data_IF_267444415159
#
_entry.id   IF_267444415159
#
_cell.length_a   1.000
_cell.length_b   1.000
_cell.length_c   1.000
_cell.angle_alpha   90.00
_cell.angle_beta   90.00
_cell.angle_gamma   90.00
#
_symmetry.space_group_name_H-M   'P 1'
#
loop_
_entity.id
_entity.type
_entity.pdbx_description
1 polymer ?
#
# COMPACT_ATOMS: atom_id res chain seq x y z
N UNK A 1 24.48 -46.28 -19.86
CA UNK A 1 24.70 -45.64 -19.12
C UNK A 1 24.86 -43.82 -19.32
N UNK A 2 23.91 -43.22 -18.60
CA UNK A 2 24.24 -41.63 -18.99
C UNK A 2 23.61 -41.09 -17.88
N UNK A 3 24.87 -40.49 -17.71
CA UNK A 3 24.62 -39.61 -15.94
C UNK A 3 23.89 -37.98 -16.27
N UNK A 4 22.63 -38.15 -15.66
CA UNK A 4 21.77 -36.85 -15.73
C UNK A 4 22.70 -36.06 -14.28
N UNK A 5 23.44 -35.39 -14.84
CA UNK A 5 23.67 -34.28 -13.50
C UNK A 5 22.57 -33.04 -13.35
N UNK A 6 22.55 -33.22 -11.83
CA UNK A 6 21.33 -32.33 -10.99
C UNK A 6 22.09 -31.45 -11.36
N UNK A 7 21.68 -30.06 -11.73
CA UNK A 7 21.87 -28.81 -11.13
C UNK A 7 21.09 -28.01 -10.46
N UNK A 8 21.49 -28.34 -8.97
CA UNK A 8 21.11 -27.52 -7.80
C UNK A 8 21.70 -25.83 -8.07
N UNK A 9 20.59 -25.39 -8.68
CA UNK A 9 20.68 -23.51 -8.53
C UNK A 9 20.82 -23.43 -7.23
N UNK A 10 21.79 -23.12 -5.97
CA UNK A 10 20.90 -22.45 -4.85
C UNK A 10 20.51 -20.99 -5.01
N UNK A 11 19.39 -20.71 -4.76
CA UNK A 11 19.29 -18.98 -4.93
C UNK A 11 19.55 -18.62 -3.74
N UNK A 12 20.66 -17.55 -4.02
CA UNK A 12 21.15 -16.89 -2.90
C UNK A 12 20.16 -15.92 -2.60
N UNK A 13 19.23 -15.93 -1.70
CA UNK A 13 18.20 -15.30 -0.98
C UNK A 13 19.11 -13.80 -0.67
N UNK A 14 19.45 -12.53 -1.14
CA UNK A 14 19.92 -11.28 -1.28
C UNK A 14 18.79 -10.61 0.20
N UNK A 15 19.25 -11.17 1.42
CA UNK A 15 18.37 -10.44 2.30
C UNK A 15 18.53 -8.86 2.35
N UNK A 16 17.71 -8.21 1.54
CA UNK A 16 17.81 -6.73 1.79
C UNK A 16 17.52 -6.28 3.32
N UNK A 17 18.43 -6.00 4.02
CA UNK A 17 18.53 -5.11 5.44
C UNK A 17 17.70 -3.82 5.07
N UNK A 18 16.48 -3.09 5.24
CA UNK A 18 15.69 -2.65 5.40
C UNK A 18 16.85 -1.49 6.36
N UNK A 19 17.63 -1.01 6.46
CA UNK A 19 17.80 0.07 7.60
C UNK A 19 17.42 1.60 7.79
N UNK A 20 16.49 1.13 8.71
CA UNK A 20 15.75 2.81 9.30
C UNK A 20 16.71 3.55 9.62
N UNK A 21 17.36 4.53 8.83
CA UNK A 21 17.84 5.50 9.25
C UNK A 21 16.95 6.49 10.12
N UNK A 22 17.29 5.99 11.23
CA UNK A 22 16.84 7.58 12.21
C UNK A 22 17.71 8.13 12.20
N UNK A 23 17.25 9.36 11.76
CA UNK A 23 18.00 10.72 11.27
C UNK A 23 17.34 11.47 12.69
N UNK A 24 18.11 11.77 13.79
CA UNK A 24 17.37 12.70 14.93
C UNK A 24 17.25 13.70 14.01
N UNK A 25 15.44 13.79 14.44
CA UNK A 25 14.53 15.24 13.55
C UNK A 25 14.97 15.96 14.91
N UNK A 26 15.61 16.94 14.42
CA UNK A 26 15.81 18.16 14.93
C UNK A 26 13.81 18.42 15.35
N UNK A 27 13.88 19.17 16.19
CA UNK A 27 12.52 19.58 16.80
C UNK A 27 12.42 20.55 16.51
N UNK A 28 11.82 21.02 15.15
CA UNK A 28 11.39 22.71 14.77
C UNK A 28 10.01 22.31 15.68
N UNK A 29 9.96 23.65 16.12
CA UNK A 29 8.26 24.01 16.65
C UNK A 29 7.20 24.15 15.34
N UNK A 30 7.08 23.43 14.76
CA UNK A 30 5.86 23.40 14.11
C UNK A 30 4.73 22.47 14.34
N UNK A 31 4.68 22.11 15.62
CA UNK A 31 3.34 20.84 16.07
C UNK A 31 2.32 21.63 15.77
N UNK A 32 1.66 22.74 15.42
CA UNK A 32 0.63 23.13 15.63
C UNK A 32 -0.30 23.01 14.97
N UNK A 33 -0.04 22.20 13.34
CA UNK A 33 -0.98 21.90 11.98
C UNK A 33 -0.53 20.76 11.73
N UNK A 34 -0.02 19.62 12.41
CA UNK A 34 -0.30 18.07 11.55
C UNK A 34 -1.86 17.57 12.09
N UNK A 35 -2.14 17.17 10.82
CA UNK A 35 -3.61 16.18 11.20
C UNK A 35 -2.45 14.78 11.85
N UNK A 36 -3.92 14.36 12.80
CA UNK A 36 -3.54 13.72 14.14
C UNK A 36 -2.95 11.61 12.99
N UNK A 37 -2.57 11.32 13.67
CA UNK A 37 -2.42 9.62 13.09
C UNK A 37 -4.03 9.21 12.26
N UNK A 38 -3.89 8.19 11.50
CA UNK A 38 -5.35 7.67 10.70
C UNK A 38 -5.04 6.09 10.98
N UNK A 39 -6.25 5.32 11.16
CA UNK A 39 -6.50 3.94 10.20
C UNK A 39 -7.16 4.16 8.77
N UNK A 40 -7.28 3.15 7.89
CA UNK A 40 -8.12 2.91 6.55
C UNK A 40 -8.25 1.37 6.68
N UNK A 41 -9.54 1.62 6.21
CA UNK A 41 -9.73 0.50 5.38
C UNK A 41 -10.21 0.49 3.94
N UNK A 42 -9.85 -0.04 3.17
CA UNK A 42 -9.68 -0.42 1.81
C UNK A 42 -10.85 -1.65 1.17
N UNK A 43 -11.85 -1.48 0.29
CA UNK A 43 -11.99 -1.90 -0.99
C UNK A 43 -12.42 -2.07 -2.30
N UNK A 44 -11.78 -3.12 -3.45
CA UNK A 44 -12.33 -2.24 -4.34
C UNK A 44 -12.04 -3.74 -5.34
N UNK A 45 -11.21 -2.57 -6.43
CA UNK A 45 -10.86 -3.77 -7.82
C UNK A 45 -9.12 -3.89 -7.81
N UNK A 46 -8.74 -5.18 -8.54
CA UNK A 46 -7.59 -5.28 -9.28
C UNK A 46 -7.82 -5.73 -10.46
N UNK A 47 -7.17 -5.30 -11.55
CA UNK A 47 -6.99 -5.90 -12.62
C UNK A 47 -4.99 -6.19 -12.83
N UNK A 48 -4.97 -7.15 -13.56
CA UNK A 48 -3.42 -7.52 -13.68
C UNK A 48 -3.88 -7.77 -15.14
N UNK A 49 -2.28 -7.35 -15.83
CA UNK A 49 -1.85 -7.32 -17.25
C UNK A 49 -1.65 -8.57 -17.08
N UNK A 50 -1.79 -9.57 -17.59
CA UNK A 50 -1.20 -11.05 -17.91
C UNK A 50 -2.26 -10.67 -19.52
N UNK A 51 -1.85 -11.86 -19.99
CA UNK A 51 -2.44 -12.82 -21.68
C UNK A 51 -3.97 -12.54 -21.69
N UNK A 52 -4.14 -11.31 -20.82
CA UNK A 52 -5.69 -10.64 -20.82
C UNK A 52 -5.61 -9.80 -19.97
N UNK A 53 -7.00 -9.50 -19.21
CA UNK A 53 -7.17 -8.97 -17.69
C UNK A 53 -7.65 -9.38 -16.83
N UNK A 54 -7.29 -10.03 -16.09
CA UNK A 54 -7.44 -11.07 -14.57
C UNK A 54 -8.30 -9.77 -13.83
N UNK A 55 -9.32 -10.19 -13.43
CA UNK A 55 -10.27 -8.84 -12.62
C UNK A 55 -10.30 -10.38 -11.18
N UNK A 56 -10.10 -9.14 -10.98
CA UNK A 56 -10.83 -9.95 -8.99
C UNK A 56 -10.68 -9.40 -7.58
N UNK A 57 -11.05 -8.98 -6.77
CA UNK A 57 -11.35 -8.33 -5.71
C UNK A 57 -10.72 -8.04 -4.75
N UNK A 58 -10.71 -7.14 -4.01
CA UNK A 58 -9.53 -6.76 -2.72
C UNK A 58 -9.97 -5.99 -1.68
N UNK A 59 -9.36 -6.69 -0.50
CA UNK A 59 -9.82 -5.57 0.63
C UNK A 59 -8.80 -5.60 1.18
N UNK A 60 -8.19 -4.05 2.12
CA UNK A 60 -7.00 -3.69 2.28
C UNK A 60 -7.26 -2.81 3.86
N UNK A 61 -5.66 -2.64 4.72
CA UNK A 61 -5.66 -1.84 6.02
C UNK A 61 -4.47 -1.07 5.38
N UNK A 62 -4.42 0.24 5.78
CA UNK A 62 -3.50 1.18 5.94
C UNK A 62 -3.45 1.90 7.38
N UNK A 63 -1.91 1.99 8.00
CA UNK A 63 -2.01 3.38 9.17
C UNK A 63 -1.13 4.16 8.52
N UNK A 64 -1.12 5.60 8.78
CA UNK A 64 -0.53 6.80 8.30
C UNK A 64 -0.60 7.85 9.98
N UNK A 65 0.55 8.23 9.71
CA UNK A 65 1.61 9.07 10.80
C UNK A 65 2.05 10.34 9.80
N UNK A 66 1.34 11.31 9.78
CA UNK A 66 1.73 12.65 9.41
C UNK A 66 3.06 13.22 9.94
N UNK A 67 4.11 13.37 9.51
CA UNK A 67 5.53 13.66 9.45
C UNK A 67 5.58 15.36 9.48
N UNK A 68 4.75 15.57 8.00
CA UNK A 68 4.88 17.26 7.72
C UNK A 68 3.35 17.19 7.49
N UNK A 69 2.59 18.57 7.76
CA UNK A 69 1.73 19.10 7.32
C UNK A 69 0.95 18.31 6.17
N UNK A 70 1.96 17.91 5.34
CA UNK A 70 0.63 17.59 3.70
C UNK A 70 1.89 15.92 3.29
N UNK A 71 2.76 15.64 4.26
CA UNK A 71 3.34 14.13 4.00
C UNK A 71 2.75 13.49 5.14
N UNK A 72 2.50 12.29 4.79
CA UNK A 72 2.57 10.79 6.08
C UNK A 72 2.67 10.00 5.41
N UNK A 73 3.19 8.87 6.53
CA UNK A 73 3.92 7.52 6.18
C UNK A 73 3.36 6.89 6.90
N UNK A 74 3.48 5.30 6.07
CA UNK A 74 2.78 4.22 7.40
C UNK A 74 2.05 2.64 6.05
N UNK A 75 2.07 1.95 7.18
CA UNK A 75 2.44 0.42 6.75
C UNK A 75 0.73 1.04 5.60
N UNK A 76 1.04 -0.62 4.84
CA UNK A 76 -0.66 -0.70 4.00
C UNK A 76 -0.28 -2.57 4.03
N UNK A 77 -1.18 -2.82 4.32
CA UNK A 77 -1.94 -4.55 3.61
C UNK A 77 -2.95 -4.82 2.89
N UNK A 78 -2.34 -5.33 1.75
CA UNK A 78 -3.45 -5.53 0.76
C UNK A 78 -3.75 -6.82 1.05
N UNK A 79 -5.08 -7.37 1.20
CA UNK A 79 -5.29 -9.05 0.08
C UNK A 79 -5.98 -9.04 -1.36
N UNK A 80 -5.92 -10.01 -1.87
CA UNK A 80 -6.60 -10.28 -3.25
C UNK A 80 -7.37 -11.23 -3.12
N UNK A 81 -8.33 -11.29 -3.51
CA UNK A 81 -8.61 -12.67 -3.61
C UNK A 81 -9.72 -13.31 -5.37
N UNK A 82 -8.68 -13.87 -5.87
CA UNK A 82 -8.69 -15.20 -6.88
C UNK A 82 -9.55 -16.17 -7.24
N UNK A 83 -9.86 -16.89 -8.17
CA UNK A 83 -10.75 -17.65 -8.24
C UNK A 83 -9.63 -19.28 -7.61
N UNK A 84 -8.32 -19.22 -8.39
CA UNK A 84 -7.57 -20.63 -7.72
C UNK A 84 -6.32 -19.94 -6.87
N UNK A 85 -5.95 -18.52 -6.87
CA UNK A 85 -5.27 -17.65 -6.27
C UNK A 85 -5.36 -16.55 -5.84
N UNK A 86 -4.11 -16.53 -4.39
CA UNK A 86 -4.36 -15.53 -3.86
C UNK A 86 -3.26 -14.47 -3.76
N UNK A 87 -3.55 -13.19 -3.10
CA UNK A 87 -2.08 -12.59 -3.07
C UNK A 87 -2.13 -11.50 -1.82
N UNK A 88 -1.48 -11.21 -1.17
CA UNK A 88 -0.96 -10.57 0.18
C UNK A 88 0.04 -9.33 -0.35
N UNK A 89 -0.23 -8.26 -0.43
CA UNK A 89 0.51 -7.01 -0.49
C UNK A 89 0.94 -6.46 0.80
N UNK A 90 2.22 -6.28 1.26
CA UNK A 90 2.67 -5.35 2.38
C UNK A 90 3.77 -4.06 2.11
N UNK A 91 3.00 -3.34 2.08
CA UNK A 91 4.17 -1.72 1.62
C UNK A 91 3.84 -1.08 2.75
N UNK A 92 5.54 -0.43 2.59
CA UNK A 92 5.26 1.04 3.70
C UNK A 92 5.64 1.89 2.47
N UNK A 93 4.24 2.95 2.58
CA UNK A 93 4.05 4.03 1.53
C UNK A 93 4.19 5.83 2.45
N UNK A 94 4.40 6.48 1.26
CA UNK A 94 4.85 7.76 1.60
C UNK A 94 3.42 8.80 0.74
N UNK A 95 2.92 8.93 1.44
CA UNK A 95 1.60 9.84 1.05
C UNK A 95 1.51 11.12 1.34
N UNK A 96 1.25 12.08 -0.17
CA UNK A 96 1.61 13.48 -0.25
C UNK A 96 0.19 14.42 -0.46
N UNK A 97 -0.83 15.15 0.24
CA UNK A 97 -1.09 15.45 0.42
C UNK A 97 -1.33 17.15 -0.01
N UNK A 98 -2.07 17.07 -1.50
CA UNK A 98 -1.65 18.21 -2.54
C UNK A 98 -2.00 19.60 -2.12
N UNK A 99 -3.26 19.79 -1.46
CA UNK A 99 -4.21 20.85 -0.88
C UNK A 99 -3.47 20.90 0.68
N UNK A 100 -2.82 20.26 1.23
CA UNK A 100 -2.45 20.41 2.66
C UNK A 100 -3.84 20.07 3.31
N UNK A 101 -3.54 20.34 5.10
CA UNK A 101 -4.46 20.06 5.48
C UNK A 101 -5.62 20.77 6.05
N UNK A 102 -6.82 20.50 5.97
CA UNK A 102 -8.12 21.28 6.30
C UNK A 102 -8.13 22.04 7.07
N UNK A 103 -7.04 22.32 8.36
CA UNK A 103 -7.44 23.11 9.44
C UNK A 103 -7.52 24.15 9.21
N UNK A 104 -7.90 24.96 8.39
CA UNK A 104 -7.80 26.47 8.17
C UNK A 104 -9.19 26.96 7.52
N UNK A 105 -9.47 25.72 6.78
CA UNK A 105 -11.28 25.93 6.21
C UNK A 105 -11.32 24.21 5.63
N UNK A 106 -12.63 24.21 5.84
CA UNK A 106 -13.33 22.63 5.44
C UNK A 106 -13.21 22.36 4.08
N UNK A 107 -12.42 22.05 3.81
CA UNK A 107 -12.54 21.33 1.87
C UNK A 107 -13.22 20.31 1.74
N UNK A 108 -14.06 20.10 0.82
CA UNK A 108 -15.00 19.03 0.69
C UNK A 108 -14.07 17.80 0.66
N UNK A 109 -12.97 18.13 -0.28
CA UNK A 109 -12.42 16.80 -0.84
C UNK A 109 -10.89 17.16 -0.47
N UNK A 110 -9.97 16.37 -0.29
CA UNK A 110 -7.99 16.47 -0.48
C UNK A 110 -8.10 15.22 -1.57
N UNK A 111 -7.52 16.29 -2.58
CA UNK A 111 -6.78 15.04 -3.42
C UNK A 111 -4.94 14.81 -3.15
N UNK A 112 -4.58 13.38 -3.40
CA UNK A 112 -3.45 12.93 -2.68
C UNK A 112 -2.36 12.60 -4.34
N UNK A 113 -1.38 12.43 -3.53
CA UNK A 113 -0.66 11.21 -4.50
C UNK A 113 0.32 10.38 -3.38
N UNK A 114 0.30 8.92 -3.73
CA UNK A 114 0.86 8.09 -2.95
C UNK A 114 1.60 6.83 -3.47
N UNK A 115 3.17 7.23 -2.65
CA UNK A 115 4.35 6.05 -3.57
C UNK A 115 4.65 5.10 -2.55
N UNK A 116 5.41 3.80 -2.73
CA UNK A 116 5.74 2.90 -1.62
C UNK A 116 6.41 1.30 -1.95
N UNK A 117 6.54 1.09 -1.41
CA UNK A 117 7.72 -0.29 -1.64
C UNK A 117 7.27 -1.46 -0.40
N UNK A 118 7.76 -2.99 -0.83
CA UNK A 118 7.46 -3.52 -0.03
C UNK A 118 7.47 -5.01 -0.47
N UNK A 119 6.89 -6.01 -0.20
CA UNK A 119 6.59 -7.14 -0.66
C UNK A 119 5.22 -8.08 -0.88
N UNK A 120 5.39 -8.46 -2.43
CA UNK A 120 4.20 -9.21 -2.83
C UNK A 120 4.47 -10.79 -2.78
N UNK A 121 3.54 -11.55 -2.09
CA UNK A 121 3.13 -12.81 -1.80
C UNK A 121 2.17 -13.23 -2.57
N UNK A 122 2.62 -14.13 -3.42
CA UNK A 122 1.66 -15.43 -4.01
C UNK A 122 1.52 -16.94 -3.91
N UNK A 123 0.11 -16.80 -3.58
CA UNK A 123 0.02 -18.39 -2.83
C UNK A 123 -0.49 -19.28 -4.08
N UNK A 124 -0.59 -19.86 -4.57
CA UNK A 124 -1.68 -20.83 -5.53
C UNK A 124 -1.21 -22.03 -5.16
N UNK A 125 -2.43 -22.88 -5.08
CA UNK A 125 -2.67 -24.30 -4.52
C UNK A 125 -3.02 -24.95 -6.14
N UNK A 126 -2.56 -25.86 -5.99
CA UNK A 126 -1.92 -26.84 -7.21
C UNK A 126 -2.02 -28.49 -6.46
N UNK A 127 -3.96 -28.83 -6.87
CA UNK A 127 -4.10 -29.81 -6.48
C UNK A 127 -3.87 -30.27 -4.77
N UNK A 128 -2.92 -30.96 -4.21
CA UNK A 128 -2.85 -30.97 -2.84
C UNK A 128 -1.53 -30.03 -2.55
N UNK A 129 -0.41 -29.61 -2.94
CA UNK A 129 -0.09 -28.87 -3.14
C UNK A 129 0.33 -27.80 -2.79
N UNK A 130 0.76 -26.35 -2.05
CA UNK A 130 0.45 -24.79 -1.68
C UNK A 130 2.23 -24.72 -1.89
N UNK A 131 2.16 -23.45 -3.03
CA UNK A 131 3.52 -23.10 -3.78
C UNK A 131 3.28 -21.45 -3.06
N UNK A 132 4.12 -20.76 -2.79
CA UNK A 132 3.94 -19.68 -1.88
C UNK A 132 5.71 -18.56 -2.51
N UNK A 133 5.66 -17.82 -3.37
CA UNK A 133 6.12 -16.86 -3.80
C UNK A 133 6.50 -15.63 -3.40
N UNK A 134 7.73 -15.01 -3.11
CA UNK A 134 7.73 -13.67 -2.46
C UNK A 134 8.57 -12.60 -3.15
N UNK A 135 8.27 -11.79 -3.44
CA UNK A 135 8.72 -10.67 -4.40
C UNK A 135 8.93 -9.23 -3.94
N UNK A 136 9.83 -8.01 -4.57
CA UNK A 136 9.21 -7.13 -3.74
C UNK A 136 8.52 -6.34 -4.98
N UNK A 137 7.52 -5.78 -4.22
CA UNK A 137 6.69 -4.83 -5.00
C UNK A 137 6.86 -3.33 -4.57
N UNK A 138 6.45 -2.57 -5.58
CA UNK A 138 5.92 -1.36 -5.34
C UNK A 138 4.42 -0.85 -5.55
N UNK A 139 4.28 0.45 -5.44
CA UNK A 139 2.91 1.09 -5.91
C UNK A 139 3.08 2.12 -6.19
N UNK A 140 2.46 3.17 -7.21
CA UNK A 140 2.54 4.53 -6.77
C UNK A 140 1.14 5.16 -7.90
N UNK A 141 0.38 6.02 -6.85
CA UNK A 141 -1.21 6.39 -7.28
C UNK A 141 -1.26 7.66 -6.75
N UNK A 142 -2.83 7.86 -6.78
CA UNK A 142 -3.24 8.95 -6.53
C UNK A 142 -4.86 8.54 -6.33
N UNK A 143 -5.20 9.95 -4.71
CA UNK A 143 -6.81 9.87 -5.27
C UNK A 143 -7.51 10.97 -4.14
N UNK A 144 -8.32 10.76 -3.72
CA UNK A 144 -9.27 12.16 -3.00
C UNK A 144 -9.74 11.46 -2.04
N UNK A 145 -9.59 12.56 -1.23
CA UNK A 145 -10.71 11.80 0.28
C UNK A 145 -10.86 13.33 0.57
N UNK A 146 -12.18 13.02 1.08
CA UNK A 146 -12.55 13.93 1.70
C UNK A 146 -13.01 13.69 3.61
N UNK A 147 -13.44 14.33 4.71
CA UNK A 147 -13.35 14.71 5.44
C UNK A 147 -15.06 14.29 6.00
N UNK A 148 -15.78 13.67 6.46
CA UNK A 148 -16.94 13.51 7.01
C UNK A 148 -17.04 13.65 8.36
N UNK A 149 -17.62 14.97 8.69
CA UNK A 149 -17.52 15.39 10.41
C UNK A 149 -16.81 15.56 10.75
N UNK A 150 -15.75 15.22 11.99
CA UNK A 150 -14.69 15.41 12.47
C UNK A 150 -13.52 14.48 12.36
N UNK A 151 -13.81 13.36 12.11
CA UNK A 151 -13.07 11.94 12.43
C UNK A 151 -13.01 10.97 11.54
N UNK A 152 -14.47 11.00 10.22
CA UNK A 152 -14.20 9.99 9.40
C UNK A 152 -13.95 10.68 8.00
N UNK A 153 -13.19 9.85 7.44
CA UNK A 153 -12.42 10.49 5.74
C UNK A 153 -13.30 9.04 5.34
N UNK A 154 -13.49 9.40 3.85
CA UNK A 154 -14.23 8.48 2.54
C UNK A 154 -13.57 9.01 1.47
N UNK A 155 -12.80 8.24 0.91
CA UNK A 155 -11.89 8.25 -0.59
C UNK A 155 -12.19 7.57 -1.37
N UNK A 156 -11.40 7.61 -2.64
CA UNK A 156 -11.06 6.61 -3.65
C UNK A 156 -9.99 6.77 -3.89
N UNK A 157 -8.93 5.98 -4.34
CA UNK A 157 -7.77 5.44 -4.80
C UNK A 157 -7.86 5.21 -6.44
N UNK A 158 -6.56 5.32 -7.04
CA UNK A 158 -6.08 4.80 -8.32
C UNK A 158 -4.96 4.63 -8.11
N UNK A 159 -4.00 2.96 -7.92
CA UNK A 159 -2.82 2.83 -8.15
C UNK A 159 -2.42 1.74 -9.04
N UNK A 160 -1.10 2.16 -9.63
CA UNK A 160 -0.29 1.06 -10.75
C UNK A 160 0.95 0.35 -9.43
N UNK A 161 0.78 -0.78 -10.06
CA UNK A 161 1.72 -1.60 -9.06
C UNK A 161 2.51 -2.74 -9.69
N UNK A 162 3.42 -3.43 -9.55
CA UNK A 162 4.67 -4.03 -9.50
C UNK A 162 3.54 -5.66 -10.12
N UNK A 163 4.07 -6.02 -11.15
CA UNK A 163 3.39 -7.16 -11.67
C UNK A 163 2.03 -6.37 -13.15
N UNK A 164 2.40 -5.04 -13.20
CA UNK A 164 1.39 -4.25 -14.27
C UNK A 164 0.43 -4.66 -13.75
N UNK A 165 -0.20 -3.91 -12.24
CA UNK A 165 -1.48 -4.01 -12.19
C UNK A 165 -2.34 -2.83 -11.61
N UNK A 166 -3.38 -2.37 -11.91
CA UNK A 166 -4.35 -1.68 -11.73
C UNK A 166 -5.27 -1.28 -10.87
N UNK A 167 -5.83 -1.27 -9.74
CA UNK A 167 -6.29 -1.22 -8.44
C UNK A 167 -6.95 -0.15 -8.53
N UNK A 168 -8.42 -0.05 -7.97
CA UNK A 168 -9.10 1.26 -7.64
C UNK A 168 -9.59 0.66 -6.26
N UNK A 169 -10.08 1.44 -5.23
CA UNK A 169 -10.25 1.34 -3.87
C UNK A 169 -11.33 2.19 -3.45
N UNK A 170 -12.42 1.71 -3.09
CA UNK A 170 -12.90 2.68 -1.93
C UNK A 170 -12.35 2.70 -0.77
N UNK A 171 -12.01 3.34 -0.29
CA UNK A 171 -11.36 3.88 1.34
C UNK A 171 -12.20 4.55 2.49
N UNK A 172 -12.43 4.35 3.70
CA UNK A 172 -12.91 4.55 4.76
C UNK A 172 -11.70 4.80 5.82
N UNK A 173 -11.73 5.94 6.53
CA UNK A 173 -11.03 5.58 7.81
C UNK A 173 -11.35 6.30 8.57
N UNK A 174 -10.30 5.95 9.79
CA UNK A 174 -10.43 7.09 10.97
C UNK A 174 -9.63 7.90 11.16
N UNK A 175 -9.52 9.29 11.65
CA UNK A 175 -8.45 9.80 11.99
C UNK A 175 -8.67 10.55 13.77
N UNK A 176 -7.69 10.03 14.29
CA UNK A 176 -6.79 10.42 15.46
C UNK A 176 -6.68 11.72 16.07
N UNK A 177 -6.99 12.29 16.90
CA UNK A 177 -5.86 13.88 17.45
C UNK A 177 -6.42 14.82 16.32
N UNK A 178 -7.10 15.63 17.19
CA UNK A 178 -7.62 17.11 16.58
C UNK A 178 -6.52 17.88 17.88
#
# INVERSE_FOLDING_TARGET
>A
MTNAGIFRRRAKGAIIALGVLAAPMAHVAAAQDRPGPAVELAAGWVGFADDGIVSEGLVGGAARWYLLPRVSVGPEVVYVHGAHHSHLVLTGNVTWDVLGPANRRPRPFTPFFVAGGGLFQTREQFFNDTFTSSEGAFTAGGGVRALVGDRVTVGVDLRLGWETHIRINGVVGLQFGR
#
